data_IF_130554371520
#
_entry.id   IF_130554371520
#
_cell.length_a   1.000
_cell.length_b   1.000
_cell.length_c   1.000
_cell.angle_alpha   90.00
_cell.angle_beta   90.00
_cell.angle_gamma   90.00
#
_symmetry.space_group_name_H-M   'P 1'
#
loop_
_entity.id
_entity.type
_entity.pdbx_description
1 polymer ?
#
# COMPACT_ATOMS: atom_id res chain seq x y z
N UNK A 1 17.12 9.90 6.83
CA UNK A 1 17.56 8.77 5.19
C UNK A 1 17.53 9.50 4.21
N UNK A 2 16.34 10.05 4.05
CA UNK A 2 15.90 11.21 2.62
C UNK A 2 16.30 12.03 3.30
N UNK A 3 16.23 12.69 3.99
CA UNK A 3 16.53 14.31 4.44
C UNK A 3 17.70 14.78 3.99
N UNK A 4 18.66 13.88 4.07
CA UNK A 4 20.45 13.77 3.32
C UNK A 4 20.53 13.69 1.70
N UNK A 5 19.79 13.18 0.91
CA UNK A 5 19.48 13.25 -0.26
C UNK A 5 18.91 14.10 -1.06
N UNK A 6 18.33 15.22 -1.84
CA UNK A 6 17.43 15.83 -2.13
C UNK A 6 16.48 15.34 -3.07
N UNK A 7 17.88 14.61 -4.23
CA UNK A 7 17.05 13.95 -5.21
C UNK A 7 16.11 12.63 -4.71
N UNK A 8 16.18 12.14 -4.03
CA UNK A 8 15.63 11.17 -3.67
C UNK A 8 14.57 11.61 -2.49
N UNK A 9 14.54 12.75 -2.04
CA UNK A 9 13.38 13.39 -1.84
C UNK A 9 12.11 13.97 -2.59
N UNK A 10 12.86 14.80 -3.40
CA UNK A 10 11.75 15.12 -4.74
C UNK A 10 10.98 13.85 -5.41
N UNK A 11 12.16 12.41 -5.34
CA UNK A 11 11.72 11.70 -6.04
C UNK A 11 10.60 11.11 -5.00
N UNK A 12 10.39 10.82 -3.61
CA UNK A 12 9.63 10.68 -2.69
C UNK A 12 8.20 11.77 -2.92
N UNK A 13 8.21 12.85 -3.06
CA UNK A 13 7.15 13.53 -2.74
C UNK A 13 6.42 13.89 -3.95
N UNK A 14 6.94 13.24 -5.34
CA UNK A 14 6.16 12.99 -6.45
C UNK A 14 5.44 11.66 -6.45
N UNK A 15 6.07 10.86 -6.05
CA UNK A 15 5.46 9.38 -5.35
C UNK A 15 3.92 9.57 -4.83
N UNK A 16 4.39 10.10 -3.32
CA UNK A 16 3.39 10.18 -2.15
C UNK A 16 2.39 11.32 -2.96
N UNK A 17 2.40 12.26 -3.36
CA UNK A 17 1.26 13.23 -3.63
C UNK A 17 1.45 13.79 -5.10
N UNK A 18 2.55 14.31 -5.45
CA UNK A 18 2.40 14.95 -6.95
C UNK A 18 1.62 14.17 -7.91
N UNK A 19 2.45 12.83 -8.10
CA UNK A 19 1.99 11.90 -9.18
C UNK A 19 0.51 11.51 -8.70
N UNK A 20 -0.39 10.82 -7.61
CA UNK A 20 -0.99 10.93 -7.39
C UNK A 20 -2.26 11.74 -7.47
N UNK A 21 -2.23 12.72 -7.55
CA UNK A 21 -3.07 14.13 -7.35
C UNK A 21 -3.31 14.45 -8.36
N UNK A 22 -2.08 14.10 -9.78
CA UNK A 22 -1.89 14.88 -11.13
C UNK A 22 -3.20 13.19 -11.82
N UNK A 23 -2.92 12.12 -11.46
CA UNK A 23 -3.66 11.18 -11.64
C UNK A 23 -5.63 10.87 -11.69
N UNK A 24 -5.48 12.05 -10.49
CA UNK A 24 -7.05 11.87 -9.66
C UNK A 24 -7.54 10.66 -8.41
N UNK A 25 -6.04 9.81 -7.77
CA UNK A 25 -6.27 8.88 -6.83
C UNK A 25 -6.25 9.60 -5.91
N UNK A 26 -5.76 10.72 -5.65
CA UNK A 26 -5.94 11.15 -4.25
C UNK A 26 -6.16 12.76 -4.68
N UNK A 27 -7.03 13.52 -3.11
CA UNK A 27 -7.51 14.71 -3.61
C UNK A 27 -6.83 15.37 -2.65
N UNK A 28 -7.22 16.88 -1.97
CA UNK A 28 -6.85 17.70 -1.06
C UNK A 28 -7.93 17.43 -0.01
N UNK A 29 -7.66 17.43 0.74
CA UNK A 29 -8.20 17.64 2.11
C UNK A 29 -8.74 19.04 3.16
N UNK A 30 -9.88 19.72 2.32
CA UNK A 30 -9.56 21.29 3.10
C UNK A 30 -10.72 21.51 4.47
N UNK A 31 -10.89 20.67 5.06
CA UNK A 31 -12.14 20.35 6.02
C UNK A 31 -11.22 19.79 7.06
N UNK A 32 -10.91 20.20 8.59
CA UNK A 32 -10.10 18.90 9.35
C UNK A 32 -11.00 19.28 10.19
N UNK A 33 -11.89 18.32 10.37
CA UNK A 33 -13.41 18.18 11.47
C UNK A 33 -12.66 17.69 12.44
N UNK A 34 -11.59 16.84 11.98
CA UNK A 34 -11.26 16.00 13.34
C UNK A 34 -11.87 14.39 13.11
N UNK A 35 -12.16 14.16 11.97
CA UNK A 35 -12.60 12.87 11.40
C UNK A 35 -11.70 11.92 10.65
N UNK A 36 -10.61 12.29 10.29
CA UNK A 36 -9.74 11.94 9.93
C UNK A 36 -8.84 11.06 10.75
N UNK A 37 -8.03 10.33 9.63
CA UNK A 37 -6.78 9.29 10.12
C UNK A 37 -5.66 9.64 9.65
N UNK A 38 -4.55 10.19 9.58
CA UNK A 38 -3.26 10.54 9.09
C UNK A 38 -2.43 9.17 9.36
N UNK A 39 -2.52 8.43 8.33
CA UNK A 39 -1.87 7.32 8.08
C UNK A 39 -0.48 7.43 7.82
N UNK A 40 0.26 6.95 9.16
CA UNK A 40 1.91 7.23 9.26
C UNK A 40 2.47 6.54 7.74
N UNK A 41 3.29 7.38 7.11
CA UNK A 41 4.13 6.67 5.67
C UNK A 41 5.69 6.77 5.79
N UNK A 42 6.60 5.95 5.36
CA UNK A 42 7.85 6.10 5.24
C UNK A 42 8.40 5.71 3.56
N UNK A 43 9.40 6.33 3.55
CA UNK A 43 10.21 5.69 2.11
C UNK A 43 10.97 4.44 1.66
N UNK A 44 10.89 3.48 1.57
CA UNK A 44 10.82 2.37 0.84
C UNK A 44 12.24 2.42 -0.08
N UNK A 45 13.22 2.39 -0.34
CA UNK A 45 14.47 2.33 -1.55
C UNK A 45 14.52 1.11 -2.49
N UNK A 46 14.92 0.66 -3.21
CA UNK A 46 14.77 -0.46 -4.18
C UNK A 46 15.93 0.30 -4.86
N UNK A 47 16.83 0.50 -4.87
CA UNK A 47 17.53 0.77 -5.90
C UNK A 47 18.29 0.19 -6.98
N UNK A 48 17.64 -1.25 -6.94
CA UNK A 48 17.56 -2.31 -7.28
C UNK A 48 16.76 -2.53 -8.82
N UNK A 49 15.57 -1.40 -8.99
CA UNK A 49 14.85 -1.27 -9.36
C UNK A 49 14.39 -0.12 -10.66
N UNK A 50 14.61 -0.33 -11.75
CA UNK A 50 14.38 1.02 -12.87
C UNK A 50 13.30 1.76 -12.77
N UNK A 51 12.29 1.55 -12.60
CA UNK A 51 10.94 2.21 -12.70
C UNK A 51 10.63 3.39 -11.76
N UNK A 52 10.67 2.26 -10.52
CA UNK A 52 10.24 3.45 -9.16
C UNK A 52 11.06 2.74 -7.45
N UNK A 53 12.54 3.10 -8.20
CA UNK A 53 13.32 3.02 -6.75
C UNK A 53 13.41 3.47 -5.49
N UNK A 54 12.05 4.41 -5.67
CA UNK A 54 11.49 5.08 -4.64
C UNK A 54 9.86 4.72 -3.86
N UNK A 55 9.43 4.36 -2.88
CA UNK A 55 8.15 3.97 -3.01
C UNK A 55 7.48 4.43 -1.40
N UNK A 56 6.61 5.26 -1.17
CA UNK A 56 5.86 5.60 -0.18
C UNK A 56 5.09 4.18 0.25
N UNK A 57 5.41 3.73 1.97
CA UNK A 57 4.62 2.86 2.34
C UNK A 57 4.02 3.71 3.19
N UNK A 58 2.72 2.78 3.66
CA UNK A 58 1.94 3.40 4.19
C UNK A 58 1.64 2.30 5.57
N UNK A 59 1.59 2.61 6.72
CA UNK A 59 1.02 2.31 8.08
C UNK A 59 -0.13 2.26 8.04
N UNK A 60 -1.28 1.39 7.87
CA UNK A 60 -2.59 1.29 8.48
C UNK A 60 -2.95 0.54 9.77
N UNK A 61 -1.66 0.23 10.11
CA UNK A 61 -1.43 -0.73 11.90
C UNK A 61 -1.20 0.13 12.75
N UNK A 62 -0.53 1.06 12.36
CA UNK A 62 -0.11 2.27 13.94
C UNK A 62 -1.39 2.81 14.25
N UNK A 63 -1.03 2.86 15.94
CA UNK A 63 -1.99 3.55 16.58
C UNK A 63 -1.33 4.51 16.70
N UNK A 64 -2.31 5.80 17.09
CA UNK A 64 -2.18 7.36 17.71
C UNK A 64 -1.17 7.03 19.20
N UNK A 65 -1.85 6.19 20.33
CA UNK A 65 -1.55 5.89 21.06
C UNK A 65 -2.00 4.30 21.28
N UNK A 66 -1.05 4.03 22.56
CA UNK A 66 -1.59 3.00 23.22
C UNK A 66 -2.48 2.68 23.85
N UNK A 67 -3.60 1.30 23.11
CA UNK A 67 -4.82 1.45 23.31
C UNK A 67 -6.30 1.63 22.23
N UNK A 68 -5.28 2.86 20.92
CA UNK A 68 -6.23 3.27 20.36
C UNK A 68 -6.34 2.36 19.09
N UNK A 69 -7.40 2.26 18.49
CA UNK A 69 -7.76 1.62 17.40
C UNK A 69 -7.02 1.90 15.99
N UNK A 70 -6.20 0.93 15.59
CA UNK A 70 -5.63 1.48 13.94
C UNK A 70 -6.60 0.95 12.59
N UNK A 71 -6.44 1.59 11.74
CA UNK A 71 -6.68 1.71 10.42
C UNK A 71 -7.64 0.35 10.44
N UNK A 72 -6.77 -0.21 10.37
CA UNK A 72 -7.29 -1.56 9.79
C UNK A 72 -7.89 -2.48 11.02
N UNK A 73 -8.11 -2.18 12.11
CA UNK A 73 -8.82 -2.41 13.28
C UNK A 73 -10.37 -2.12 13.12
N UNK A 74 -10.75 -0.61 12.63
CA UNK A 74 -11.84 -0.09 11.77
C UNK A 74 -12.50 -0.68 11.02
N UNK A 75 -12.00 -1.09 9.85
CA UNK A 75 -12.36 -1.59 8.69
C UNK A 75 -13.00 -2.97 9.08
N UNK A 76 -13.94 -3.00 8.04
CA UNK A 76 -14.26 -4.52 7.63
C UNK A 76 -14.01 -5.20 6.16
N UNK A 77 -13.19 -6.63 6.60
CA UNK A 77 -12.30 -6.66 5.74
C UNK A 77 -13.27 -7.33 4.55
N UNK A 78 -14.63 -7.57 4.45
CA UNK A 78 -15.43 -8.57 3.74
C UNK A 78 -14.56 -10.01 3.47
N UNK A 79 -15.24 -10.76 2.59
CA UNK A 79 -14.77 -11.42 2.52
C UNK A 79 -13.74 -12.04 1.68
N UNK A 80 -12.89 -12.94 1.44
CA UNK A 80 -12.00 -13.40 1.08
C UNK A 80 -12.54 -13.77 -0.25
N UNK A 81 -12.00 -12.38 -1.63
CA UNK A 81 -11.90 -12.47 -2.56
C UNK A 81 -10.70 -13.55 -3.55
N UNK A 82 -9.81 -13.96 -2.92
CA UNK A 82 -8.76 -14.53 -3.74
C UNK A 82 -9.14 -15.95 -3.55
N UNK A 83 -9.24 -16.58 -4.54
CA UNK A 83 -9.38 -18.19 -4.82
C UNK A 83 -8.58 -19.32 -4.15
N UNK A 84 -8.99 -20.18 -3.38
CA UNK A 84 -8.15 -20.90 -2.82
C UNK A 84 -6.26 -21.44 -3.52
N UNK A 85 -6.20 -21.01 -3.25
CA UNK A 85 -4.07 -20.97 -4.27
C UNK A 85 -3.67 -22.74 -3.92
N UNK A 86 -3.85 -23.27 -2.65
CA UNK A 86 -3.59 -24.43 -2.40
C UNK A 86 -5.09 -25.48 -3.41
N UNK A 87 -6.46 -25.11 -3.72
CA UNK A 87 -7.25 -25.84 -4.44
C UNK A 87 -6.98 -25.71 -5.70
N UNK A 88 -6.56 -24.23 -6.20
CA UNK A 88 -6.17 -24.17 -7.70
C UNK A 88 -4.58 -24.87 -8.25
N UNK A 89 -3.72 -25.31 -7.12
CA UNK A 89 -2.78 -26.06 -7.63
C UNK A 89 -2.69 -27.39 -7.41
N UNK A 90 -3.95 -27.97 -6.26
CA UNK A 90 -3.85 -29.41 -6.74
C UNK A 90 -5.07 -29.91 -7.79
N UNK A 91 -5.74 -28.88 -8.59
CA UNK A 91 -6.37 -29.05 -9.61
C UNK A 91 -5.67 -28.88 -10.22
N UNK A 92 -4.48 -28.37 -10.60
CA UNK A 92 -3.44 -28.26 -11.68
C UNK A 92 -2.76 -29.51 -11.60
N UNK A 93 -2.26 -30.07 -9.98
CA UNK A 93 -1.29 -31.19 -10.37
C UNK A 93 -1.75 -32.41 -10.57
N UNK A 94 -3.21 -32.77 -10.70
CA UNK A 94 -3.87 -33.69 -10.89
C UNK A 94 -4.50 -33.43 -11.85
N UNK A 95 -5.14 -32.88 -12.24
CA UNK A 95 -5.41 -32.90 -13.71
C UNK A 95 -5.09 -33.14 -14.70
N UNK A 96 -4.54 -34.45 -15.07
CA UNK A 96 -3.19 -34.59 -16.06
C UNK A 96 -4.82 -35.16 -16.92
N UNK A 97 -4.75 -34.80 -17.73
CA UNK A 97 -5.88 -34.93 -19.31
C UNK A 97 -5.83 -36.70 -19.22
N UNK A 98 -7.41 -37.13 -19.43
CA UNK A 98 -7.59 -37.75 -19.63
C UNK A 98 -8.39 -38.33 -20.99
N UNK A 99 -7.41 -37.50 -21.75
CA UNK A 99 -7.62 -37.43 -23.55
C UNK A 99 -6.39 -37.69 -23.98
N UNK A 100 -5.36 -38.45 -23.42
CA UNK A 100 -4.03 -39.17 -24.22
C UNK A 100 -4.44 -40.85 -24.35
#
# INVERSE_FOLDING_TARGET
MLSKDPEALDIYHKELVTDPLQRGTIEGVFTDDGTGYYMPHHAVVRADKLTTPIRPVFDASSSSTKGDLSLNDCLYPGPSLIANLVGMLLVFRTLVNPLV
#
